data_IF_820601165158
#
_entry.id   IF_820601165158
#
_cell.length_a   1.000
_cell.length_b   1.000
_cell.length_c   1.000
_cell.angle_alpha   90.00
_cell.angle_beta   90.00
_cell.angle_gamma   90.00
#
_symmetry.space_group_name_H-M   'P 1'
#
loop_
_entity.id
_entity.type
_entity.pdbx_description
1 polymer ?
#
# COMPACT_ATOMS: atom_id res chain seq x y z
N UNK A 1 29.08 -32.51 -12.00
CA UNK A 1 28.19 -31.62 -12.79
C UNK A 1 27.52 -30.88 -11.62
N UNK A 2 27.89 -29.72 -11.79
CA UNK A 2 27.96 -28.49 -10.20
C UNK A 2 26.65 -28.12 -10.93
N UNK A 3 25.18 -28.46 -10.63
CA UNK A 3 24.09 -27.29 -10.15
C UNK A 3 24.41 -26.53 -9.60
N UNK A 4 24.44 -25.07 -10.52
CA UNK A 4 24.06 -23.74 -10.09
C UNK A 4 22.81 -23.69 -9.88
N UNK A 5 22.71 -23.44 -8.28
CA UNK A 5 21.41 -23.39 -8.28
C UNK A 5 20.54 -21.90 -8.42
N UNK A 6 19.45 -21.84 -9.05
CA UNK A 6 19.14 -20.29 -9.37
C UNK A 6 18.14 -19.93 -8.62
N UNK A 7 18.45 -18.67 -8.01
CA UNK A 7 17.36 -17.96 -6.09
C UNK A 7 16.93 -16.69 -7.55
N UNK A 8 15.60 -16.99 -6.97
CA UNK A 8 14.69 -16.06 -7.30
C UNK A 8 14.15 -15.37 -5.88
N UNK A 9 14.46 -13.78 -5.61
CA UNK A 9 13.37 -13.11 -4.89
C UNK A 9 12.37 -12.43 -5.29
N UNK A 10 11.12 -12.96 -4.73
CA UNK A 10 10.09 -12.41 -5.17
C UNK A 10 9.75 -11.02 -3.98
N UNK A 11 9.55 -9.76 -4.68
CA UNK A 11 9.31 -8.90 -3.91
C UNK A 11 7.62 -8.64 -4.49
N UNK A 12 6.74 -7.87 -3.63
CA UNK A 12 5.12 -7.50 -4.39
C UNK A 12 5.85 -6.46 -5.12
N UNK A 13 4.63 -6.37 -5.96
CA UNK A 13 4.33 -5.20 -6.94
C UNK A 13 4.12 -3.66 -6.27
N UNK A 14 4.55 -2.57 -7.29
CA UNK A 14 4.01 -1.62 -6.42
C UNK A 14 2.80 -1.31 -6.05
N UNK A 15 2.28 -1.85 -6.79
CA UNK A 15 0.08 -1.60 -6.72
C UNK A 15 -0.32 -3.09 -6.28
N UNK A 16 -0.49 -3.28 -5.50
CA UNK A 16 -0.69 -4.60 -4.74
C UNK A 16 -2.82 -4.54 -4.00
N UNK A 17 -2.90 -5.70 -4.02
CA UNK A 17 -4.67 -6.08 -3.22
C UNK A 17 -4.33 -5.08 -1.63
N UNK A 18 -5.22 -5.11 -1.14
CA UNK A 18 -5.65 -5.08 0.35
C UNK A 18 -4.74 -5.62 0.74
N UNK A 19 -5.58 -7.01 0.67
CA UNK A 19 -4.68 -8.38 1.34
C UNK A 19 -3.13 -8.65 1.26
N UNK A 20 -2.69 -8.06 0.21
CA UNK A 20 -1.16 -7.89 0.21
C UNK A 20 -0.09 -6.25 1.09
N UNK A 21 -1.50 -5.34 0.94
CA UNK A 21 -1.08 -4.27 1.81
C UNK A 21 -1.15 -4.90 3.20
N UNK A 22 -1.91 -5.27 3.46
CA UNK A 22 -2.12 -5.49 5.33
C UNK A 22 -0.96 -6.49 5.54
N UNK A 23 -0.72 -7.68 4.74
CA UNK A 23 0.51 -8.27 5.00
C UNK A 23 1.65 -7.77 4.98
N UNK A 24 2.14 -6.64 4.15
CA UNK A 24 3.17 -5.87 4.08
C UNK A 24 3.39 -4.70 5.20
N UNK A 25 2.51 -4.05 5.60
CA UNK A 25 2.30 -2.84 6.34
C UNK A 25 1.77 -3.50 7.94
N UNK A 26 0.92 -3.87 8.38
CA UNK A 26 0.25 -4.52 9.57
C UNK A 26 -0.76 -3.99 9.18
N UNK A 27 -1.58 -2.65 8.73
CA UNK A 27 -2.41 -1.75 8.74
C UNK A 27 -3.69 -2.78 8.92
N UNK A 28 -4.70 -2.54 9.81
CA UNK A 28 -6.29 -3.21 9.55
C UNK A 28 -7.08 -2.31 7.95
N UNK A 29 -7.72 -3.17 7.89
CA UNK A 29 -8.83 -3.38 6.87
C UNK A 29 -9.80 -1.65 7.36
N UNK A 30 -9.67 -1.19 8.51
CA UNK A 30 -11.07 -0.17 9.08
C UNK A 30 -9.98 1.46 8.77
N UNK A 31 -8.52 0.80 9.11
CA UNK A 31 -7.62 2.03 9.37
C UNK A 31 -7.73 2.42 7.28
N UNK A 32 -7.20 1.23 6.67
CA UNK A 32 -7.22 1.80 5.09
C UNK A 32 -8.34 2.20 4.60
N UNK A 33 -9.36 1.75 5.14
CA UNK A 33 -10.57 2.66 4.77
C UNK A 33 -11.01 4.09 5.02
N UNK A 34 -10.18 3.70 6.13
CA UNK A 34 -10.56 5.64 6.60
C UNK A 34 -9.50 6.16 6.18
N UNK A 35 -8.25 5.83 5.88
CA UNK A 35 -7.19 6.73 5.04
C UNK A 35 -7.70 6.84 3.70
N UNK A 36 -8.41 5.95 3.33
CA UNK A 36 -9.14 6.39 1.48
C UNK A 36 -9.64 7.46 1.87
N UNK A 37 -10.68 7.82 2.76
CA UNK A 37 -12.04 8.44 2.78
C UNK A 37 -11.05 10.28 3.42
N UNK A 38 -9.79 9.94 4.40
CA UNK A 38 -9.62 10.92 5.27
C UNK A 38 -8.04 11.13 4.60
N UNK A 39 -7.47 10.69 4.03
CA UNK A 39 -5.83 11.04 3.99
C UNK A 39 -4.85 10.92 2.50
N UNK A 40 -5.51 9.86 1.76
CA UNK A 40 -5.12 9.42 0.67
C UNK A 40 -5.49 9.86 -0.38
N UNK A 41 -4.91 9.68 -1.58
CA UNK A 41 -5.16 10.15 -2.61
C UNK A 41 -5.59 9.37 -3.63
N UNK A 42 -6.87 9.22 -4.52
CA UNK A 42 -6.77 8.32 -5.39
C UNK A 42 -5.67 9.07 -6.38
N UNK A 43 -5.12 7.75 -7.20
CA UNK A 43 -3.63 7.97 -7.87
C UNK A 43 -2.66 7.86 -7.73
N UNK A 44 -2.89 8.27 -5.74
CA UNK A 44 -1.28 8.50 -5.29
C UNK A 44 -1.29 6.98 -4.54
N UNK A 45 -1.87 6.76 -3.43
CA UNK A 45 -1.77 5.66 -2.51
C UNK A 45 -3.00 4.90 -2.97
N UNK A 46 -4.08 5.00 -3.73
CA UNK A 46 -4.81 3.65 -4.01
C UNK A 46 -5.40 4.18 -5.18
N UNK A 47 -6.28 3.46 -5.89
CA UNK A 47 -6.36 3.39 -7.21
C UNK A 47 -7.60 2.43 -7.61
N UNK A 48 -9.01 2.90 -8.35
CA UNK A 48 -9.91 1.73 -8.46
C UNK A 48 -9.51 1.19 -9.81
N UNK A 49 -9.64 -0.04 -9.96
CA UNK A 49 -9.42 -1.02 -10.62
C UNK A 49 -10.83 -1.18 -11.65
N UNK A 50 -10.87 -1.82 -13.25
CA UNK A 50 -11.49 -2.50 -13.67
C UNK A 50 -11.36 -3.05 -15.08
N UNK A 51 -11.53 -4.00 -15.52
CA UNK A 51 -11.02 -4.91 -16.76
C UNK A 51 -11.18 -4.16 -18.03
N UNK A 52 -12.54 -3.49 -17.70
CA UNK A 52 -12.77 -2.15 -18.94
C UNK A 52 -11.85 -1.14 -19.31
N UNK A 53 -11.51 -0.76 -18.46
CA UNK A 53 -10.30 0.30 -18.15
C UNK A 53 -10.98 1.58 -17.63
N UNK A 54 -12.48 1.53 -17.01
CA UNK A 54 -13.80 2.59 -16.87
C UNK A 54 -13.99 2.02 -15.62
N UNK A 55 -13.13 2.76 -14.59
CA UNK A 55 -13.33 1.55 -13.04
C UNK A 55 -14.42 2.90 -12.29
N UNK A 56 -15.59 2.48 -11.87
CA UNK A 56 -16.40 2.61 -10.73
C UNK A 56 -15.60 3.37 -9.50
N UNK A 57 -16.66 4.35 -8.80
CA UNK A 57 -15.99 4.08 -6.82
C UNK A 57 -16.68 3.22 -6.46
N UNK A 58 -17.14 1.91 -6.49
CA UNK A 58 -17.49 0.39 -6.53
C UNK A 58 -16.15 -0.63 -6.74
N UNK A 59 -15.66 0.30 -7.82
CA UNK A 59 -14.51 -1.01 -8.58
C UNK A 59 -13.73 -1.45 -7.51
N UNK A 60 -12.79 -2.87 -7.72
CA UNK A 60 -11.62 -2.87 -6.79
C UNK A 60 -10.80 -2.30 -6.63
N UNK A 61 -10.41 -1.96 -5.49
CA UNK A 61 -9.06 -0.89 -4.83
C UNK A 61 -7.65 -1.85 -5.24
N UNK A 62 -6.82 -1.26 -5.76
CA UNK A 62 -5.33 -1.54 -5.77
C UNK A 62 -4.59 -0.27 -4.92
N UNK A 63 -3.52 -0.59 -3.95
CA UNK A 63 -2.86 0.43 -3.69
C UNK A 63 -1.44 0.15 -3.68
N UNK A 64 -0.88 1.79 -3.92
CA UNK A 64 0.50 1.91 -3.72
C UNK A 64 1.29 1.81 -2.35
N UNK A 65 2.04 0.36 -2.32
CA UNK A 65 2.86 0.19 -1.11
C UNK A 65 3.59 1.09 -0.47
N UNK A 66 4.27 1.72 -1.81
CA UNK A 66 5.75 2.59 -1.40
C UNK A 66 4.99 4.29 -1.33
N UNK A 67 3.94 4.69 -1.89
CA UNK A 67 3.37 5.95 -1.34
C UNK A 67 2.45 5.77 0.36
N UNK A 68 2.45 4.50 0.45
CA UNK A 68 1.43 4.00 1.79
C UNK A 68 3.19 4.47 3.10
N UNK A 69 3.96 3.29 2.44
CA UNK A 69 5.27 3.67 3.37
C UNK A 69 5.68 4.35 3.59
N UNK A 70 5.33 5.65 2.73
CA UNK A 70 6.17 6.98 2.82
C UNK A 70 5.01 7.85 3.65
N UNK A 71 3.85 7.83 3.38
CA UNK A 71 2.30 8.16 4.43
C UNK A 71 2.71 8.00 5.70
N UNK A 72 3.00 6.43 6.24
CA UNK A 72 2.70 5.86 7.20
C UNK A 72 4.61 6.65 8.09
N UNK A 73 5.87 6.43 6.88
CA UNK A 73 7.24 7.31 7.81
C UNK A 73 6.66 9.09 7.55
N UNK A 74 5.68 8.96 7.50
CA UNK A 74 5.12 10.82 7.67
C UNK A 74 4.71 11.27 8.80
N UNK A 75 4.01 10.42 9.41
CA UNK A 75 3.91 9.85 10.75
C UNK A 75 4.32 10.13 11.86
N UNK A 76 5.96 9.67 11.93
CA UNK A 76 6.65 9.18 12.89
C UNK A 76 6.72 10.98 13.32
N UNK A 77 6.67 12.37 12.69
CA UNK A 77 6.69 13.48 13.28
C UNK A 77 5.66 13.84 14.43
N UNK A 78 4.60 13.00 14.15
CA UNK A 78 3.28 12.93 14.73
C UNK A 78 2.76 12.75 15.81
N UNK A 79 3.81 11.65 16.45
CA UNK A 79 4.10 10.25 17.13
C UNK A 79 3.54 11.23 18.91
N UNK A 80 2.80 10.67 19.49
CA UNK A 80 2.99 11.47 20.53
C UNK A 80 3.76 11.38 21.59
N UNK A 81 4.89 12.39 22.08
CA UNK A 81 5.70 12.52 22.82
C UNK A 81 7.33 12.26 21.73
N UNK A 82 7.21 12.30 20.36
CA UNK A 82 8.05 12.67 19.59
C UNK A 82 8.53 14.06 19.62
N UNK A 83 9.95 14.19 19.95
CA UNK A 83 10.67 15.29 20.31
C UNK A 83 11.18 15.84 18.83
N UNK A 84 10.28 16.81 18.43
CA UNK A 84 10.66 17.17 16.94
C UNK A 84 11.78 18.13 17.33
N UNK A 85 12.94 17.69 16.61
CA UNK A 85 14.03 18.09 16.68
C UNK A 85 14.30 19.63 15.76
#
# INVERSE_FOLDING_TARGET
MQTSAEIVLLVPNDWVSEKVLIAVTGLKPGTITRARKESWMLGREYLHISPDGNPKPSSECMYNRKAVDQWIEAQKKNQPGAKTA
#
